data_IF_017237120243
#
_entry.id   IF_017237120243
#
_cell.length_a   1.000
_cell.length_b   1.000
_cell.length_c   1.000
_cell.angle_alpha   90.00
_cell.angle_beta   90.00
_cell.angle_gamma   90.00
#
_symmetry.space_group_name_H-M   'P 1'
#
loop_
_entity.id
_entity.type
_entity.pdbx_description
1 polymer ?
#
# COMPACT_ATOMS: atom_id res chain seq x y z
N UNK A 1 -11.09 24.23 27.61
CA UNK A 1 -12.27 23.78 27.51
C UNK A 1 -13.06 22.20 27.50
N UNK A 2 -13.97 21.40 27.37
CA UNK A 2 -14.75 20.34 27.18
C UNK A 2 -13.67 19.64 26.67
N UNK A 3 -13.00 18.43 26.70
CA UNK A 3 -12.82 17.44 25.54
C UNK A 3 -13.90 17.36 24.38
N UNK A 4 -15.29 16.99 24.80
CA UNK A 4 -16.20 16.91 23.95
C UNK A 4 -16.44 17.96 22.69
N UNK A 5 -15.93 19.93 23.52
CA UNK A 5 -16.11 20.23 22.34
C UNK A 5 -14.70 20.56 21.50
N UNK A 6 -13.68 20.07 21.76
CA UNK A 6 -12.27 20.04 21.30
C UNK A 6 -12.49 19.03 20.11
N UNK A 7 -13.24 18.33 20.55
CA UNK A 7 -13.46 16.76 19.59
C UNK A 7 -14.23 17.29 18.12
N UNK A 8 -15.56 17.92 18.72
CA UNK A 8 -16.45 18.40 17.67
C UNK A 8 -15.88 19.40 16.73
N UNK A 9 -14.94 20.24 17.07
CA UNK A 9 -14.11 21.50 16.73
C UNK A 9 -13.21 21.16 15.46
N UNK A 10 -12.69 19.73 16.47
CA UNK A 10 -11.58 19.43 15.19
C UNK A 10 -12.50 18.13 14.43
N UNK A 11 -13.37 17.62 14.06
CA UNK A 11 -14.30 16.94 13.40
C UNK A 11 -14.69 17.67 12.54
N UNK A 12 -15.03 19.00 12.73
CA UNK A 12 -15.72 20.21 11.80
C UNK A 12 -14.82 20.65 10.87
N UNK A 13 -13.23 20.80 11.35
CA UNK A 13 -11.88 21.16 10.97
C UNK A 13 -12.06 20.13 9.96
N UNK A 14 -11.81 19.08 10.51
CA UNK A 14 -11.50 17.96 9.07
C UNK A 14 -11.82 18.03 8.20
N UNK A 15 -13.20 18.15 8.53
CA UNK A 15 -14.60 17.88 7.06
C UNK A 15 -14.16 18.61 6.51
N UNK A 16 -13.80 20.42 6.88
CA UNK A 16 -13.44 21.83 6.02
C UNK A 16 -12.44 21.60 5.16
N UNK A 17 -11.33 21.07 5.52
CA UNK A 17 -10.14 20.63 5.06
C UNK A 17 -10.14 19.81 4.17
N UNK A 18 -10.89 18.72 4.23
CA UNK A 18 -11.43 17.33 3.66
C UNK A 18 -12.03 18.44 2.10
N UNK A 19 -13.05 19.14 2.22
CA UNK A 19 -13.65 19.72 1.24
C UNK A 19 -12.75 20.52 0.38
N UNK A 20 -11.77 21.34 1.09
CA UNK A 20 -10.66 22.27 0.22
C UNK A 20 -9.60 21.35 -0.71
N UNK A 21 -10.10 19.60 -0.89
CA UNK A 21 -9.57 19.00 -1.86
C UNK A 21 -7.92 18.30 -0.93
N UNK A 22 -7.91 19.02 0.21
CA UNK A 22 -6.33 18.67 0.68
C UNK A 22 -6.49 16.80 0.82
N UNK A 23 -4.90 16.48 0.78
CA UNK A 23 -4.72 14.70 0.82
C UNK A 23 -5.36 14.48 2.24
N UNK A 24 -5.91 13.37 2.65
CA UNK A 24 -6.67 12.80 4.11
C UNK A 24 -5.41 12.95 5.01
N UNK A 25 -3.89 12.15 4.40
CA UNK A 25 -2.99 12.24 5.43
C UNK A 25 -2.78 13.44 5.90
N UNK A 26 -2.24 14.62 5.19
CA UNK A 26 -2.14 15.54 5.65
C UNK A 26 -3.23 16.23 6.37
N UNK A 27 -4.41 15.96 6.26
CA UNK A 27 -5.49 16.79 7.06
C UNK A 27 -5.62 16.01 8.20
N UNK A 28 -5.64 14.52 9.02
CA UNK A 28 -5.62 13.97 9.87
C UNK A 28 -4.30 14.22 10.71
N UNK A 29 -3.21 14.29 9.85
CA UNK A 29 -1.82 14.81 10.76
C UNK A 29 -2.22 16.59 11.41
N UNK A 30 -2.89 17.04 10.80
CA UNK A 30 -2.89 18.12 11.06
C UNK A 30 -3.78 18.68 12.18
N UNK A 31 -4.87 17.91 12.38
CA UNK A 31 -6.07 17.81 12.62
C UNK A 31 -5.65 17.16 14.44
N UNK A 32 -5.43 16.12 14.22
CA UNK A 32 -4.84 15.12 15.31
C UNK A 32 -3.32 15.57 16.05
N UNK A 33 -2.47 16.68 15.14
CA UNK A 33 -1.67 17.74 15.89
C UNK A 33 -2.26 18.20 16.91
N UNK A 34 -2.79 19.55 16.46
CA UNK A 34 -3.55 19.88 16.83
C UNK A 34 -4.58 19.41 18.33
N UNK A 35 -5.42 18.68 17.95
CA UNK A 35 -6.30 17.96 18.99
C UNK A 35 -5.25 17.42 19.97
N UNK A 36 -4.62 16.95 19.76
CA UNK A 36 -3.64 16.34 21.05
C UNK A 36 -2.65 17.61 21.78
N UNK A 37 -2.35 18.56 20.59
CA UNK A 37 -1.37 19.61 21.39
C UNK A 37 -2.56 20.63 22.40
N UNK A 38 -3.51 20.63 22.15
CA UNK A 38 -4.67 21.15 22.97
C UNK A 38 -4.96 20.48 23.99
N UNK A 39 -5.06 18.89 24.04
CA UNK A 39 -5.88 18.30 25.03
C UNK A 39 -4.62 18.01 26.25
N UNK A 40 -3.40 17.11 25.79
CA UNK A 40 -2.56 17.03 26.46
C UNK A 40 -0.99 17.77 26.54
N UNK A 41 -0.58 18.34 25.73
CA UNK A 41 0.40 19.18 25.12
C UNK A 41 1.00 18.98 24.31
N UNK A 42 2.01 20.04 23.77
CA UNK A 42 2.90 19.76 22.74
C UNK A 42 3.84 18.35 22.55
N UNK A 43 4.38 18.48 24.01
CA UNK A 43 5.46 17.24 24.15
C UNK A 43 4.78 16.65 24.16
N UNK A 44 3.95 15.59 24.15
CA UNK A 44 2.85 14.53 24.07
C UNK A 44 2.61 14.06 22.19
N UNK A 45 2.09 15.55 21.60
CA UNK A 45 2.10 15.65 20.70
C UNK A 45 2.98 14.91 19.11
N UNK A 46 3.79 15.66 19.97
CA UNK A 46 5.55 15.30 18.81
C UNK A 46 5.64 13.70 18.63
N UNK A 47 5.70 13.24 19.84
CA UNK A 47 6.05 11.87 19.35
C UNK A 47 4.89 10.92 19.15
N UNK A 48 3.50 11.69 19.36
CA UNK A 48 2.21 10.69 18.50
C UNK A 48 2.51 10.55 17.21
N UNK A 49 3.03 11.91 16.44
CA UNK A 49 2.81 11.94 15.49
C UNK A 49 4.02 11.34 14.89
N UNK A 50 5.45 11.54 15.59
CA UNK A 50 6.35 10.83 14.73
C UNK A 50 6.08 9.26 14.80
N UNK A 51 5.36 8.56 15.92
CA UNK A 51 5.12 7.65 16.10
C UNK A 51 4.36 6.78 14.43
N UNK A 52 2.87 7.60 14.48
CA UNK A 52 2.39 7.32 13.40
C UNK A 52 3.00 7.54 11.83
N UNK A 53 3.90 8.20 11.57
CA UNK A 53 4.61 8.19 10.65
C UNK A 53 5.67 6.95 10.13
N UNK A 54 6.44 6.75 11.41
CA UNK A 54 7.07 5.80 11.88
C UNK A 54 6.72 4.68 10.95
N UNK A 55 5.07 4.43 11.92
CA UNK A 55 4.37 2.96 11.43
C UNK A 55 3.80 3.06 10.02
N UNK A 56 3.00 4.05 9.28
CA UNK A 56 2.93 4.25 8.16
C UNK A 56 3.94 3.88 7.42
N UNK A 57 5.61 4.42 7.21
CA UNK A 57 6.68 4.54 6.76
C UNK A 57 7.20 2.74 6.70
N UNK A 58 6.94 2.01 7.95
CA UNK A 58 7.53 1.01 8.56
C UNK A 58 6.65 -0.27 8.38
N UNK A 59 5.35 -0.26 7.24
CA UNK A 59 4.25 -0.65 6.90
C UNK A 59 5.24 -2.35 6.36
N UNK A 60 5.26 -3.23 6.73
CA UNK A 60 5.59 -4.60 6.23
C UNK A 60 5.17 -4.78 4.38
N UNK A 61 3.91 -4.35 4.36
CA UNK A 61 3.64 -4.44 2.93
C UNK A 61 4.70 -3.86 1.83
N UNK A 62 5.03 -2.62 2.71
CA UNK A 62 6.26 -2.10 1.77
C UNK A 62 7.43 -3.04 1.65
N UNK A 63 7.82 -3.41 2.38
CA UNK A 63 9.24 -4.47 2.19
C UNK A 63 8.82 -5.41 1.15
N UNK A 64 7.53 -5.96 1.34
CA UNK A 64 7.28 -6.70 0.18
C UNK A 64 7.26 -6.97 -1.06
N UNK A 65 6.83 -5.50 -1.63
CA UNK A 65 6.63 -4.29 -2.62
C UNK A 65 8.43 -5.21 -3.86
N UNK A 66 9.38 -4.44 -2.94
CA UNK A 66 10.90 -4.45 -3.70
C UNK A 66 10.98 -6.39 -3.28
N UNK A 67 11.19 -7.03 -2.94
CA UNK A 67 11.43 -8.10 -2.59
C UNK A 67 10.66 -8.92 -3.75
N UNK A 68 9.27 -8.77 -4.32
CA UNK A 68 8.88 -9.23 -5.18
C UNK A 68 9.12 -9.02 -6.74
N UNK A 69 9.48 -7.76 -7.16
CA UNK A 69 10.50 -7.07 -7.70
C UNK A 69 12.16 -7.60 -7.81
N UNK A 70 12.63 -7.94 -6.59
CA UNK A 70 13.61 -8.41 -6.93
C UNK A 70 13.74 -10.76 -7.45
N UNK A 71 12.66 -11.04 -6.37
CA UNK A 71 12.58 -12.46 -7.14
C UNK A 71 11.40 -12.34 -8.41
N UNK A 72 11.69 -11.38 -9.19
CA UNK A 72 10.81 -11.48 -10.09
C UNK A 72 12.12 -10.91 -11.64
N UNK A 73 13.03 -10.30 -11.04
CA UNK A 73 14.07 -10.10 -11.30
C UNK A 73 15.08 -11.51 -11.61
N UNK A 74 14.98 -11.92 -10.43
CA UNK A 74 15.80 -13.69 -10.59
C UNK A 74 14.93 -14.21 -11.25
N UNK A 75 14.08 -14.60 -11.45
CA UNK A 75 13.26 -15.74 -12.36
C UNK A 75 13.34 -15.31 -13.20
N UNK A 76 13.24 -13.77 -14.19
CA UNK A 76 13.72 -13.11 -15.20
C UNK A 76 15.21 -14.28 -15.70
N UNK A 77 16.24 -13.86 -14.72
CA UNK A 77 17.69 -13.70 -15.07
C UNK A 77 17.77 -15.37 -15.31
N UNK A 78 17.40 -16.16 -14.33
CA UNK A 78 17.33 -18.01 -14.10
C UNK A 78 16.57 -18.65 -15.37
N UNK A 79 16.07 -17.79 -16.47
CA UNK A 79 15.11 -18.58 -17.21
C UNK A 79 14.19 -19.20 -16.48
N UNK A 80 13.67 -19.30 -15.60
CA UNK A 80 12.42 -19.90 -15.34
C UNK A 80 10.92 -19.71 -15.83
N UNK A 81 11.02 -17.91 -15.82
CA UNK A 81 10.26 -17.54 -16.85
C UNK A 81 10.14 -17.82 -18.01
N UNK A 82 10.83 -18.07 -18.66
CA UNK A 82 10.75 -18.41 -20.26
C UNK A 82 10.60 -20.22 -20.45
N UNK A 83 11.36 -20.99 -19.75
CA UNK A 83 10.37 -21.96 -19.11
C UNK A 83 9.79 -22.87 -19.12
N UNK A 84 8.86 -21.69 -18.11
CA UNK A 84 7.45 -21.76 -17.73
C UNK A 84 6.60 -21.38 -18.78
N UNK A 85 6.49 -20.44 -19.44
CA UNK A 85 6.17 -20.08 -20.57
C UNK A 85 5.81 -21.08 -21.84
N UNK A 86 6.63 -21.56 -21.85
CA UNK A 86 7.31 -22.70 -22.82
C UNK A 86 6.69 -24.24 -22.70
N UNK A 87 6.46 -24.11 -21.26
CA UNK A 87 5.74 -25.49 -20.41
C UNK A 87 4.35 -25.08 -21.00
N UNK A 88 3.63 -24.15 -20.50
CA UNK A 88 1.96 -23.68 -21.22
C UNK A 88 1.83 -23.52 -22.62
N UNK A 89 2.79 -22.78 -23.38
CA UNK A 89 2.56 -23.03 -24.71
C UNK A 89 2.35 -24.38 -25.50
N UNK A 90 3.25 -25.26 -25.36
CA UNK A 90 3.30 -26.47 -25.26
C UNK A 90 2.16 -27.26 -24.70
N UNK A 91 1.22 -27.06 -24.37
CA UNK A 91 0.45 -27.75 -23.07
C UNK A 91 -0.97 -27.42 -23.87
N UNK A 92 -1.28 -26.03 -24.06
CA UNK A 92 -2.57 -25.17 -24.80
C UNK A 92 -2.41 -25.43 -26.11
N UNK A 93 -0.80 -25.87 -26.36
CA UNK A 93 -0.80 -25.38 -28.32
C UNK A 93 -2.27 -25.79 -29.07
N UNK A 94 -2.54 -26.98 -28.88
CA UNK A 94 -4.22 -27.93 -29.33
C UNK A 94 -5.25 -27.28 -29.05
N UNK A 95 -5.58 -26.05 -28.23
CA UNK A 95 -6.75 -25.39 -27.93
C UNK A 95 -6.66 -24.13 -28.88
N UNK A 96 -7.52 -23.65 -29.34
CA UNK A 96 -8.27 -22.39 -30.18
C UNK A 96 -8.10 -21.42 -29.47
N UNK A 97 -7.01 -20.77 -29.42
CA UNK A 97 -6.25 -19.58 -28.88
C UNK A 97 -5.50 -19.73 -27.95
N UNK A 98 -5.18 -20.90 -27.98
CA UNK A 98 -4.37 -21.25 -27.09
C UNK A 98 -2.90 -20.73 -26.94
N UNK A 99 -2.29 -19.68 -27.32
CA UNK A 99 -1.36 -18.84 -27.15
C UNK A 99 -1.61 -17.50 -25.96
N UNK A 100 -2.80 -17.39 -26.33
CA UNK A 100 -3.44 -16.48 -25.52
C UNK A 100 -3.73 -17.26 -24.20
N UNK A 101 -4.03 -18.49 -24.19
CA UNK A 101 -4.54 -19.25 -22.97
C UNK A 101 -2.94 -19.50 -22.29
N UNK A 102 -2.34 -19.55 -22.80
CA UNK A 102 -0.53 -20.00 -22.00
C UNK A 102 -0.54 -19.00 -21.83
N UNK A 103 -0.64 -17.48 -22.09
CA UNK A 103 -0.25 -16.10 -21.80
C UNK A 103 -1.01 -16.17 -20.17
N UNK A 104 -2.16 -15.95 -20.36
CA UNK A 104 -3.13 -16.14 -19.04
C UNK A 104 -2.59 -16.81 -17.93
N UNK A 105 -2.33 -18.20 -18.77
CA UNK A 105 -2.05 -19.58 -17.51
C UNK A 105 -0.31 -19.31 -17.11
N UNK A 106 0.83 -18.31 -17.45
CA UNK A 106 2.03 -18.10 -17.29
C UNK A 106 1.69 -17.19 -16.39
N UNK A 107 0.89 -16.06 -16.65
CA UNK A 107 0.69 -14.87 -15.79
C UNK A 107 -0.22 -15.14 -14.28
N UNK A 108 -0.87 -16.11 -14.50
CA UNK A 108 -1.91 -16.86 -13.46
C UNK A 108 -0.66 -17.66 -12.61
N UNK A 109 0.17 -18.05 -12.73
CA UNK A 109 1.38 -18.73 -12.18
C UNK A 109 2.25 -18.50 -11.53
N UNK A 110 2.71 -17.18 -12.20
CA UNK A 110 4.16 -16.10 -11.66
C UNK A 110 2.98 -15.17 -9.91
N UNK A 111 1.90 -14.69 -10.82
CA UNK A 111 0.58 -14.30 -9.75
C UNK A 111 0.83 -14.89 -7.98
N UNK A 112 0.39 -16.38 -8.41
CA UNK A 112 0.37 -17.44 -7.26
C UNK A 112 2.11 -17.57 -7.10
N UNK A 113 2.98 -17.16 -7.24
CA UNK A 113 4.03 -17.40 -6.51
C UNK A 113 4.84 -16.16 -5.78
N UNK A 114 3.90 -15.14 -6.54
CA UNK A 114 4.27 -13.71 -6.10
C UNK A 114 3.63 -13.06 -5.24
N UNK A 115 2.51 -13.87 -4.59
CA UNK A 115 1.74 -13.63 -3.31
C UNK A 115 1.38 -12.22 -3.26
#
# INVERSE_FOLDING_TARGET
MSPVTVGILGSVLLVFLLFLGMPIAFVMMFVGFLGISYLASVNAALPVVAKTVYETAAHYPYTIIPLFILMGGFAGNAGITRQLYQSFDKWFRRLPGGLGIATVAACAFFAALSG
#
